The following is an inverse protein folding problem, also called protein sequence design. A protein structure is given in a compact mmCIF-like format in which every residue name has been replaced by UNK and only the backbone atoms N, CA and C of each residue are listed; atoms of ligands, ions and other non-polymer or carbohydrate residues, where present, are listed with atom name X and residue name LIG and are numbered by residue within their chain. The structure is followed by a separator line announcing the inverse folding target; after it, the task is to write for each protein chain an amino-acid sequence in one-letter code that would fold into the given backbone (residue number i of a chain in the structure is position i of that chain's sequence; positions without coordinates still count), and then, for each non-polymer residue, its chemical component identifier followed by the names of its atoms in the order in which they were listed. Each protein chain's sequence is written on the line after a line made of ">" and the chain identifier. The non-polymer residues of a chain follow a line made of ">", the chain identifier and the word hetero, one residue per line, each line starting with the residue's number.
data_IF_018480192054
#
_entry.id   IF_018480192054
#
_cell.length_a   1.000
_cell.length_b   1.000
_cell.length_c   1.000
_cell.angle_alpha   90.00
_cell.angle_beta   90.00
_cell.angle_gamma   90.00
#
_symmetry.space_group_name_H-M   'P 1'
#
loop_
_entity.id
_entity.type
_entity.pdbx_description
1 polymer ?
#
# COMPACT_ATOMS: atom_id res chain seq x y z
N UNK A 1 -1.81 -2.82 -0.12
CA UNK A 1 -1.38 -1.53 -1.35
C UNK A 1 0.65 -1.23 -1.39
N UNK A 2 0.91 -1.91 -0.59
CA UNK A 2 2.25 -2.17 -0.89
C UNK A 2 2.95 -3.51 -0.34
N UNK A 3 4.04 -4.20 -1.04
CA UNK A 3 4.07 -5.54 -0.57
C UNK A 3 5.90 -5.05 -0.56
N UNK A 4 6.18 -6.19 0.17
CA UNK A 4 7.53 -6.17 0.59
C UNK A 4 8.13 -7.60 0.92
N UNK A 5 9.44 -7.97 0.48
CA UNK A 5 10.03 -9.12 0.58
C UNK A 5 11.30 -9.40 1.22
N UNK A 6 11.62 -9.86 2.32
CA UNK A 6 12.81 -10.06 3.15
C UNK A 6 13.24 -11.76 2.82
N UNK A 7 14.49 -11.81 3.15
CA UNK A 7 15.10 -13.31 3.11
C UNK A 7 15.97 -13.36 4.50
N UNK A 8 15.89 -14.64 5.25
CA UNK A 8 17.57 -15.00 6.39
C UNK A 8 18.82 -14.62 6.15
N UNK A 9 19.08 -13.52 6.24
CA UNK A 9 20.79 -13.61 6.42
C UNK A 9 21.51 -13.14 7.53
N UNK A 10 22.46 -14.17 7.48
CA UNK A 10 23.12 -14.44 8.66
C UNK A 10 22.57 -14.44 10.26
N UNK A 11 21.41 -15.28 10.52
CA UNK A 11 20.26 -15.56 11.22
C UNK A 11 19.28 -14.15 11.43
N UNK A 12 19.17 -13.25 10.70
CA UNK A 12 18.06 -12.01 10.72
C UNK A 12 17.84 -11.91 9.24
N UNK A 13 16.17 -11.00 9.24
CA UNK A 13 15.17 -11.19 8.52
C UNK A 13 16.00 -9.57 7.37
N UNK A 14 16.25 -9.71 6.41
CA UNK A 14 16.89 -8.61 5.35
C UNK A 14 15.55 -8.37 4.30
N UNK A 15 15.65 -7.27 4.51
CA UNK A 15 14.07 -7.01 3.35
C UNK A 15 15.05 -6.80 2.14
N UNK A 16 14.84 -7.05 1.03
CA UNK A 16 15.62 -7.37 -0.46
C UNK A 16 14.67 -5.86 -0.95
N UNK A 17 15.95 -5.04 -1.64
CA UNK A 17 14.96 -3.93 -2.04
C UNK A 17 15.01 -4.64 -3.69
N UNK A 18 14.11 -3.62 -4.30
CA UNK A 18 13.73 -3.88 -5.64
C UNK A 18 14.20 -3.74 -6.60
N UNK A 19 14.23 -4.16 -7.79
CA UNK A 19 14.65 -3.50 -9.10
C UNK A 19 14.91 -1.85 -9.37
N UNK A 20 13.75 -0.79 -8.73
CA UNK A 20 14.34 0.61 -8.85
C UNK A 20 14.42 1.01 -7.48
N UNK A 21 15.26 0.06 -6.54
CA UNK A 21 16.15 0.43 -5.31
C UNK A 21 14.75 0.73 -3.89
N UNK A 22 13.92 0.21 -4.28
CA UNK A 22 12.52 0.65 -2.91
C UNK A 22 12.78 -0.67 -2.23
N UNK A 23 12.42 -0.94 -1.00
CA UNK A 23 12.30 -1.75 -0.15
C UNK A 23 10.86 -2.14 0.24
N UNK A 24 9.79 -1.72 -0.48
CA UNK A 24 8.85 -1.37 -0.58
C UNK A 24 7.80 -1.38 -1.89
N UNK A 25 7.67 -2.76 -2.74
CA UNK A 25 7.14 -2.68 -4.35
C UNK A 25 5.29 -2.11 -4.20
N UNK A 26 4.60 -1.13 -4.83
CA UNK A 26 3.26 -0.92 -4.81
C UNK A 26 2.48 -1.99 -5.61
N UNK A 27 1.40 -2.53 -5.22
CA UNK A 27 0.30 -3.93 -5.32
C UNK A 27 -0.37 -3.69 -6.41
N UNK A 28 0.09 -2.81 -7.31
CA UNK A 28 -0.44 -2.12 -9.08
C UNK A 28 0.33 -3.17 -9.75
N UNK A 29 -0.27 -3.20 -11.10
CA UNK A 29 -0.63 -3.77 -12.07
C UNK A 29 -1.15 -3.39 -12.95
N UNK A 30 -0.57 -3.18 -14.31
CA UNK A 30 -0.72 -2.26 -15.16
C UNK A 30 -0.84 -2.52 -17.02
N UNK A 31 -1.88 -2.77 -17.50
CA UNK A 31 -1.14 -3.23 -18.75
C UNK A 31 -1.46 -1.96 -19.68
N UNK A 32 -0.18 -2.19 -20.77
CA UNK A 32 -0.34 -0.62 -21.64
C UNK A 32 -0.68 -1.04 -23.10
N UNK A 33 -0.96 -0.26 -23.52
CA UNK A 33 -1.67 -0.02 -24.99
C UNK A 33 -1.10 -1.30 -26.04
N UNK A 34 0.13 -1.44 -25.65
CA UNK A 34 0.89 -2.89 -26.51
C UNK A 34 1.17 -3.97 -25.61
N UNK A 35 -0.10 -4.21 -25.34
CA UNK A 35 -0.16 -5.52 -24.36
C UNK A 35 1.19 -4.91 -22.95
N UNK A 36 1.96 -4.85 -22.93
CA UNK A 36 3.27 -5.12 -21.66
C UNK A 36 2.56 -4.68 -20.45
N UNK A 37 3.00 -5.75 -19.38
CA UNK A 37 2.84 -5.51 -18.18
C UNK A 37 3.78 -4.80 -17.21
N UNK A 38 3.23 -3.92 -16.70
CA UNK A 38 3.85 -3.45 -15.85
C UNK A 38 3.69 -3.65 -14.46
N UNK A 39 4.47 -3.98 -13.31
CA UNK A 39 3.80 -3.95 -12.03
C UNK A 39 4.88 -3.19 -10.87
N UNK A 40 4.06 -2.57 -9.68
CA UNK A 40 4.64 -1.66 -8.93
C UNK A 40 4.97 -0.24 -9.24
N UNK A 41 6.54 -0.05 -8.98
CA UNK A 41 6.16 1.78 -9.12
C UNK A 41 5.92 2.56 -10.56
N UNK A 42 6.42 1.53 -11.73
CA UNK A 42 5.90 1.77 -12.91
C UNK A 42 4.62 1.82 -13.48
N UNK A 43 3.93 0.70 -12.72
CA UNK A 43 2.24 0.76 -13.27
C UNK A 43 1.73 2.03 -12.56
N UNK A 44 1.93 2.33 -11.32
CA UNK A 44 1.40 3.28 -10.22
C UNK A 44 1.37 4.78 -11.08
N UNK A 45 2.93 5.01 -11.10
CA UNK A 45 3.29 5.87 -11.86
C UNK A 45 2.53 6.49 -13.34
N UNK A 46 1.77 5.31 -13.70
CA UNK A 46 1.22 5.68 -14.89
C UNK A 46 -0.97 5.73 -14.56
N UNK A 47 -1.00 5.14 -13.72
CA UNK A 47 -2.28 4.74 -12.85
C UNK A 47 -3.25 5.84 -13.64
N UNK A 48 -3.29 7.06 -13.23
CA UNK A 48 -4.38 7.93 -13.13
C UNK A 48 -4.44 8.79 -15.32
N UNK A 49 -2.99 7.93 -15.93
CA UNK A 49 -3.14 8.18 -17.36
C UNK A 49 -3.78 7.18 -18.40
N UNK A 50 -3.64 5.87 -17.30
CA UNK A 50 -4.32 4.84 -17.78
C UNK A 50 -5.26 3.91 -16.65
N UNK A 51 -6.14 4.57 -16.25
CA UNK A 51 -7.45 4.13 -15.20
C UNK A 51 -7.69 2.52 -15.75
N UNK A 52 -8.34 2.52 -16.65
CA UNK A 52 -8.95 1.59 -17.14
C UNK A 52 -8.11 -0.01 -17.14
N UNK A 53 -6.81 0.43 -17.16
CA UNK A 53 -5.96 -0.94 -17.15
C UNK A 53 -5.18 -1.09 -16.12
N UNK A 54 -5.32 0.21 -15.09
CA UNK A 54 -4.33 -0.34 -13.74
C UNK A 54 -5.44 -0.94 -12.94
N UNK A 55 -4.97 -2.05 -12.38
CA UNK A 55 -5.38 -2.73 -11.11
C UNK A 55 -4.61 -2.49 -10.16
N UNK A 56 -5.64 -1.86 -8.73
CA UNK A 56 -4.50 -1.60 -7.36
C UNK A 56 -6.06 -2.28 -6.23
N UNK A 57 -5.29 -2.50 -4.88
CA UNK A 57 -6.27 -3.21 -4.18
C UNK A 57 -6.85 -4.15 -4.33
N UNK A 58 -6.15 -5.31 -5.17
CA UNK A 58 -6.86 -6.70 -5.56
C UNK A 58 -7.19 -7.10 -4.25
N UNK A 59 -6.22 -6.90 -3.45
CA UNK A 59 -6.84 -7.88 -2.04
C UNK A 59 -8.16 -7.95 -1.39
N UNK A 60 -8.86 -6.93 -1.43
CA UNK A 60 -9.86 -6.72 -1.24
C UNK A 60 -11.23 -7.38 -2.12
N UNK A 61 -10.60 -8.17 -3.35
CA UNK A 61 -11.40 -8.87 -3.76
C UNK A 61 -10.94 -10.58 -3.73
N UNK A 62 -9.74 -10.93 -3.01
CA UNK A 62 -9.23 -12.08 -2.96
C UNK A 62 -10.53 -13.33 -1.89
N UNK A 63 -10.48 -14.23 -2.68
CA UNK A 63 -11.70 -15.20 -1.98
C UNK A 63 -13.17 -15.16 -2.32
N UNK A 64 -12.95 -14.23 -3.50
CA UNK A 64 -14.30 -13.85 -4.33
C UNK A 64 -14.50 -13.95 -5.62
N UNK A 65 -15.40 -14.23 -6.48
CA UNK A 65 -15.49 -14.75 -7.82
C UNK A 65 -15.59 -13.17 -8.80
N UNK A 66 -15.19 -11.92 -8.04
CA UNK A 66 -14.50 -11.45 -8.99
C UNK A 66 -14.12 -11.49 -10.09
N UNK A 67 -14.23 -10.72 -11.25
CA UNK A 67 -13.46 -10.62 -12.42
C UNK A 67 -12.79 -9.22 -12.88
N UNK A 68 -11.57 -9.19 -13.46
CA UNK A 68 -11.01 -8.01 -14.10
C UNK A 68 -10.88 -8.13 -15.42
N UNK A 69 -11.67 -7.34 -16.36
CA UNK A 69 -11.61 -7.39 -17.55
C UNK A 69 -10.10 -6.54 -17.99
N UNK A 70 -9.25 -6.57 -19.22
CA UNK A 70 -8.15 -6.03 -19.58
C UNK A 70 -8.57 -6.47 -21.27
N UNK A 71 -8.99 -6.26 -22.41
CA UNK A 71 -9.60 -6.48 -23.70
C UNK A 71 -9.73 -7.27 -23.58
N UNK A 72 -9.33 -8.67 -24.09
CA UNK A 72 -10.38 -9.60 -24.57
C UNK A 72 -10.43 -10.60 -23.34
N UNK A 73 -9.13 -10.63 -22.06
CA UNK A 73 -9.21 -11.30 -21.47
C UNK A 73 -10.16 -11.10 -19.92
N UNK A 74 -9.82 -11.66 -19.12
CA UNK A 74 -10.43 -12.00 -17.95
C UNK A 74 -9.39 -12.52 -16.66
N UNK A 75 -9.43 -11.48 -15.93
CA UNK A 75 -8.40 -12.59 -14.34
C UNK A 75 -8.88 -12.40 -13.50
N UNK A 76 -8.62 -13.33 -12.55
CA UNK A 76 -8.99 -13.89 -10.89
C UNK A 76 -8.31 -12.73 -10.25
N UNK A 77 -8.61 -12.09 -9.28
CA UNK A 77 -7.75 -11.88 -7.87
C UNK A 77 -6.64 -12.66 -7.54
N UNK A 78 -6.55 -13.76 -7.77
CA UNK A 78 -5.44 -14.63 -7.91
C UNK A 78 -4.35 -14.36 -8.55
N UNK A 79 -4.73 -14.33 -9.92
CA UNK A 79 -4.18 -14.25 -10.94
C UNK A 79 -3.75 -12.63 -10.88
N UNK A 80 -4.37 -11.49 -10.86
CA UNK A 80 -3.44 -10.14 -10.40
C UNK A 80 -2.23 -10.36 -9.27
N UNK A 81 -2.69 -10.97 -8.08
CA UNK A 81 -1.91 -11.23 -7.08
C UNK A 81 -0.80 -11.75 -7.18
N UNK A 82 -0.71 -13.00 -7.82
CA UNK A 82 0.69 -13.73 -8.92
C UNK A 82 1.29 -13.03 -9.19
N UNK A 83 0.76 -11.69 -9.72
CA UNK A 83 1.84 -10.84 -10.72
C UNK A 83 2.41 -9.51 -10.31
N UNK A 84 1.71 -9.75 -9.04
CA UNK A 84 2.60 -8.60 -7.58
C UNK A 84 3.69 -9.99 -7.11
N UNK A 85 3.19 -11.01 -6.64
CA UNK A 85 4.27 -12.16 -6.05
C UNK A 85 5.10 -12.29 -7.04
N UNK A 86 5.31 -12.72 -8.46
CA UNK A 86 6.04 -13.18 -9.51
C UNK A 86 7.50 -11.90 -9.55
N UNK A 87 6.90 -10.61 -9.21
CA UNK A 87 7.72 -9.43 -9.51
C UNK A 87 8.60 -9.37 -8.13
N UNK A 88 8.09 -10.31 -7.14
CA UNK A 88 8.60 -10.16 -5.65
C UNK A 88 9.72 -11.56 -5.80
N UNK A 89 9.32 -11.92 -6.44
CA UNK A 89 10.00 -13.56 -6.71
C UNK A 89 11.07 -13.27 -7.44
N UNK A 90 11.18 -12.37 -8.79
CA UNK A 90 12.15 -11.97 -9.52
C UNK A 90 13.33 -10.84 -8.91
N UNK A 91 12.40 -10.45 -8.02
CA UNK A 91 13.37 -9.21 -7.32
C UNK A 91 13.97 -10.08 -6.43
N UNK A 92 13.92 -11.04 -5.36
CA UNK A 92 14.43 -11.57 -4.60
C UNK A 92 15.47 -12.67 -5.34
N UNK A 93 15.46 -13.61 -6.69
CA UNK A 93 16.48 -14.25 -6.98
C UNK A 93 17.06 -13.27 -7.57
N UNK A 94 17.08 -11.78 -8.30
CA UNK A 94 17.96 -10.89 -8.73
C UNK A 94 19.05 -10.71 -7.40
N UNK A 95 18.33 -10.05 -6.05
CA UNK A 95 19.42 -10.26 -4.85
C UNK A 95 19.94 -11.37 -4.47
N UNK A 96 19.55 -12.95 -4.45
CA UNK A 96 20.18 -13.98 -3.94
C UNK A 96 21.20 -14.72 -4.72
N UNK A 97 20.63 -14.38 -6.38
CA UNK A 97 21.86 -15.11 -7.26
C UNK A 97 21.13 -16.44 -7.26
N UNK A 98 19.90 -16.54 -7.09
CA UNK A 98 19.68 -18.08 -7.46
C UNK A 98 18.08 -18.10 -7.22
N UNK A 99 17.37 -19.22 -7.86
CA UNK A 99 15.61 -19.18 -7.84
C UNK A 99 15.33 -19.51 -6.42
N UNK A 100 14.49 -18.95 -6.58
CA UNK A 100 13.36 -18.64 -5.05
C UNK A 100 12.22 -19.78 -5.67
N UNK A 101 12.24 -20.64 -4.35
CA UNK A 101 10.67 -21.56 -4.79
C UNK A 101 10.21 -21.96 -3.78
N UNK A 102 10.05 -21.01 -2.57
CA UNK A 102 9.56 -21.27 -1.59
C UNK A 102 9.14 -19.76 -0.62
N UNK A 103 8.22 -19.38 -0.39
CA UNK A 103 7.74 -18.38 0.67
C UNK A 103 7.16 -18.65 1.73
N UNK A 104 6.90 -17.99 2.56
CA UNK A 104 5.59 -17.72 3.65
C UNK A 104 5.19 -16.58 2.91
N UNK A 105 3.62 -16.52 3.51
CA UNK A 105 2.96 -15.30 3.02
C UNK A 105 2.14 -14.74 4.45
N UNK A 106 2.04 -13.49 4.58
CA UNK A 106 1.33 -12.80 5.33
C UNK A 106 -0.08 -12.24 5.00
N UNK A 107 -0.83 -12.34 5.56
CA UNK A 107 -2.43 -11.98 5.07
C UNK A 107 -3.21 -11.43 6.73
N UNK A 108 -4.06 -10.55 6.28
CA UNK A 108 -4.75 -9.86 7.52
C UNK A 108 -5.45 -10.94 8.47
N UNK A 109 -5.65 -10.34 10.31
CA UNK A 109 -6.13 -11.66 10.54
C UNK A 109 -7.49 -12.11 10.74
N UNK A 110 -8.18 -10.83 9.49
CA UNK A 110 -9.84 -11.16 9.34
C UNK A 110 -9.61 -12.16 8.39
N UNK A 111 -8.94 -12.49 7.22
CA UNK A 111 -9.00 -13.31 6.17
C UNK A 111 -9.80 -14.71 6.81
N UNK A 112 -10.72 -15.16 6.25
CA UNK A 112 -11.39 -16.17 6.31
C UNK A 112 -10.85 -17.23 5.61
N UNK A 113 -11.10 -18.31 5.59
CA UNK A 113 -10.24 -19.19 4.72
C UNK A 113 -10.60 -19.44 3.33
N UNK A 114 -11.44 -19.01 2.70
CA UNK A 114 -11.35 -18.71 1.57
C UNK A 114 -10.17 -17.50 0.60
N UNK A 115 -10.07 -16.57 1.50
CA UNK A 115 -9.22 -15.79 1.12
C UNK A 115 -8.16 -15.82 1.39
N UNK A 116 -7.48 -17.03 2.35
CA UNK A 116 -6.25 -17.30 2.68
C UNK A 116 -6.05 -18.70 1.52
N UNK A 117 -6.59 -19.48 1.24
CA UNK A 117 -6.80 -20.42 0.43
C UNK A 117 -6.26 -19.72 -1.11
N UNK A 118 -7.04 -18.77 -1.64
CA UNK A 118 -7.22 -18.18 -2.74
C UNK A 118 -5.56 -16.84 -2.89
N UNK A 119 -4.53 -16.96 -1.15
CA UNK A 119 -3.48 -15.89 -1.31
C UNK A 119 -2.46 -17.40 -1.49
N UNK A 120 -2.67 -18.77 -1.32
CA UNK A 120 -2.22 -20.04 -1.08
C UNK A 120 -1.93 -20.15 -3.17
N UNK A 121 -3.13 -20.08 -3.46
CA UNK A 121 -2.95 -20.12 -5.00
C UNK A 121 -2.30 -19.03 -5.97
N UNK A 122 -2.61 -18.09 -5.48
CA UNK A 122 -2.42 -16.95 -5.66
C UNK A 122 -0.40 -17.37 -5.77
N UNK A 123 0.37 -17.69 -5.18
CA UNK A 123 1.87 -17.77 -4.87
C UNK A 123 1.59 -19.39 -5.60
N UNK A 124 0.98 -20.58 -5.80
CA UNK A 124 1.28 -21.24 -6.36
C UNK A 124 1.61 -20.93 -8.08
N UNK A 125 0.58 -19.86 -8.06
CA UNK A 125 0.15 -19.22 -9.88
C UNK A 125 1.82 -18.55 -10.46
N UNK A 126 2.21 -17.86 -9.23
CA UNK A 126 3.70 -17.25 -8.91
C UNK A 126 4.73 -17.96 -9.35
N UNK A 127 4.72 -19.36 -9.28
CA UNK A 127 5.50 -20.36 -9.26
C UNK A 127 6.19 -20.66 -7.30
N UNK A 128 5.53 -20.60 -6.78
CA UNK A 128 6.06 -20.52 -5.32
C UNK A 128 5.31 -21.07 -4.66
N UNK A 129 6.31 -22.19 -3.64
CA UNK A 129 5.72 -23.04 -2.50
C UNK A 129 5.17 -22.84 -1.30
N UNK A 130 3.96 -22.38 -1.33
CA UNK A 130 3.82 -21.70 0.09
C UNK A 130 3.84 -22.60 1.47
N UNK A 131 4.64 -22.62 1.57
CA UNK A 131 4.48 -23.39 2.87
C UNK A 131 4.59 -22.87 4.20
N UNK A 132 3.53 -21.81 4.60
CA UNK A 132 2.68 -21.05 5.86
C UNK A 132 1.89 -19.80 4.96
N UNK A 133 0.95 -19.61 5.73
CA UNK A 133 0.11 -18.03 5.90
C UNK A 133 0.17 -17.48 7.01
N UNK A 134 0.51 -16.50 7.12
CA UNK A 134 0.51 -16.16 9.17
C UNK A 134 -0.13 -14.51 9.27
N UNK A 135 -0.52 -14.23 10.34
CA UNK A 135 -1.06 -13.11 10.49
C UNK A 135 -0.15 -12.01 10.21
N UNK A 136 -0.87 -10.47 9.62
CA UNK A 136 0.13 -9.83 9.66
C UNK A 136 0.82 -9.21 11.01
N UNK A 137 -0.52 -8.57 11.86
CA UNK A 137 -0.20 -8.58 13.40
C UNK A 137 0.58 -9.42 14.41
N UNK A 138 0.58 -10.62 13.83
CA UNK A 138 1.64 -11.42 14.60
C UNK A 138 2.73 -11.58 14.17
N UNK A 139 3.21 -11.14 12.43
CA UNK A 139 3.94 -11.24 12.13
C UNK A 139 4.88 -10.07 12.52
N UNK A 140 4.12 -8.84 12.73
CA UNK A 140 4.22 -7.58 13.28
C UNK A 140 4.93 -7.85 14.71
N UNK A 141 4.37 -7.98 15.53
CA UNK A 141 4.40 -9.20 17.06
C UNK A 141 5.91 -9.03 17.39
N UNK A 142 6.17 -10.41 16.42
CA UNK A 142 7.05 -11.33 15.97
C UNK A 142 8.45 -10.31 15.49
N UNK A 143 8.38 -9.27 14.78
CA UNK A 143 9.38 -8.38 14.19
C UNK A 143 9.83 -7.66 15.22
N UNK A 144 8.96 -7.07 16.41
CA UNK A 144 9.04 -6.05 17.40
C UNK A 144 9.91 -6.85 18.50
N UNK A 145 9.52 -8.22 18.15
CA UNK A 145 10.70 -9.08 19.70
C UNK A 145 9.78 -9.31 21.05
N UNK A 146 8.73 -9.38 20.87
CA UNK A 146 7.57 -9.51 22.29
C UNK A 146 7.39 -11.37 22.02
N UNK A 147 7.98 -12.02 21.18
CA UNK A 147 7.56 -13.21 21.28
C UNK A 147 8.60 -13.86 22.96
N UNK A 148 9.26 -13.42 23.01
CA UNK A 148 10.60 -14.15 24.25
C UNK A 148 10.16 -12.93 25.25
N UNK A 149 9.17 -12.21 25.61
CA UNK A 149 8.61 -11.18 26.52
C UNK A 149 7.72 -12.44 27.63
N UNK A 150 7.39 -11.71 28.89
CA UNK A 150 6.43 -12.17 29.91
C UNK A 150 4.52 -12.03 29.03
N UNK A 151 3.71 -12.55 29.24
CA UNK A 151 2.25 -12.91 29.53
C UNK A 151 2.04 -11.39 29.47
N UNK A 152 1.53 -10.58 28.01
CA UNK A 152 1.25 -9.36 27.54
C UNK A 152 0.17 -9.39 26.99
N UNK A 153 -0.67 -8.78 26.91
CA UNK A 153 -2.25 -8.31 25.91
C UNK A 153 -1.19 -6.50 25.57
N UNK A 154 -1.13 -6.84 23.80
CA UNK A 154 -0.58 -5.63 23.30
C UNK A 154 -1.84 -5.79 22.04
N UNK A 155 -1.97 -4.15 21.30
CA UNK A 155 -2.58 -3.96 20.39
C UNK A 155 -1.25 -3.52 19.12
N UNK A 156 -1.73 -4.11 18.05
CA UNK A 156 -1.14 -3.90 16.59
C UNK A 156 -2.11 -3.08 16.03
N UNK A 157 -1.58 -1.66 15.97
CA UNK A 157 -2.21 -0.53 15.06
C UNK A 157 -1.79 -0.03 13.51
N UNK A 158 -2.37 -0.98 12.63
CA UNK A 158 -1.74 -0.59 11.32
C UNK A 158 -2.18 0.07 10.33
N UNK A 159 -1.83 1.51 10.11
CA UNK A 159 -2.33 2.09 9.29
C UNK A 159 -1.75 2.15 8.21
N UNK A 160 -2.10 0.95 7.09
CA UNK A 160 -1.38 1.08 6.15
C UNK A 160 -1.60 1.88 4.59
N UNK A 161 -1.52 1.68 3.53
CA UNK A 161 -1.76 2.82 2.52
C UNK A 161 -2.97 2.94 1.95
N UNK A 162 -4.07 1.75 2.31
CA UNK A 162 -5.20 1.75 1.93
C UNK A 162 -6.26 1.04 2.54
N UNK A 163 -5.81 0.46 3.69
CA UNK A 163 -6.62 0.02 4.64
C UNK A 163 -5.96 0.46 6.34
N UNK A 164 -7.25 0.16 7.11
CA UNK A 164 -6.56 0.29 8.65
C UNK A 164 -7.02 -0.88 9.23
N UNK A 165 -5.87 -1.60 9.70
CA UNK A 165 -6.42 -3.03 11.00
C UNK A 165 -5.79 -2.34 12.26
N UNK A 166 -6.53 -2.85 12.42
CA UNK A 166 -6.38 -3.19 14.66
C UNK A 166 -6.75 -4.14 15.11
N UNK A 167 -5.48 -4.78 15.60
CA UNK A 167 -5.53 -6.15 16.27
C UNK A 167 -5.48 -6.45 17.96
N UNK A 168 -5.90 -6.78 18.95
CA UNK A 168 -5.18 -7.11 20.09
C UNK A 168 -5.04 -8.71 20.59
N UNK A 169 -3.84 -8.90 20.68
CA UNK A 169 -3.33 -9.55 20.80
C UNK A 169 -2.47 -10.17 22.23
N UNK A 170 -2.48 -11.49 22.36
CA UNK A 170 -2.18 -12.06 23.57
C UNK A 170 -1.35 -12.83 23.34
N UNK A 171 -0.27 -12.45 24.71
CA UNK A 171 1.35 -13.53 24.15
C UNK A 171 1.62 -13.68 25.60
N UNK A 172 1.73 -15.19 25.17
CA UNK A 172 1.98 -15.97 26.59
C UNK A 172 2.38 -17.18 26.22
N UNK A 173 3.51 -18.04 27.10
CA UNK A 173 3.95 -19.45 26.83
C UNK A 173 4.26 -19.31 25.58
N UNK A 174 4.65 -18.74 24.96
CA UNK A 174 5.78 -18.94 23.55
C UNK A 174 4.46 -19.34 22.55
N UNK A 175 3.09 -18.57 22.85
CA UNK A 175 1.78 -18.78 22.04
C UNK A 175 1.37 -17.30 21.77
N UNK A 176 1.06 -16.83 20.32
CA UNK A 176 1.02 -15.55 20.13
C UNK A 176 -0.99 -16.05 19.88
N UNK A 177 -1.80 -15.47 20.18
CA UNK A 177 -2.85 -15.53 19.58
C UNK A 177 -3.82 -14.05 19.49
N UNK A 178 -4.33 -13.93 18.46
CA UNK A 178 -5.20 -12.80 18.40
C UNK A 178 -6.74 -13.20 18.62
N UNK A 179 -6.87 -11.90 19.88
CA UNK A 179 -8.30 -11.80 20.23
C UNK A 179 -9.46 -11.22 19.90
N UNK A 180 -9.10 -10.00 19.21
CA UNK A 180 -9.82 -9.50 18.39
C UNK A 180 -9.35 -8.44 17.26
N UNK A 181 -9.72 -8.37 16.31
CA UNK A 181 -9.55 -7.49 15.29
C UNK A 181 -11.02 -6.77 14.28
N UNK A 182 -10.41 -5.52 13.94
CA UNK A 182 -11.06 -4.72 13.18
C UNK A 182 -10.33 -3.54 12.39
N UNK A 183 -10.87 -2.80 12.28
CA UNK A 183 -10.53 -2.24 11.30
C UNK A 183 -11.65 -1.54 10.40
N UNK A 184 -10.72 -0.48 9.31
CA UNK A 184 -11.79 0.53 8.15
C UNK A 184 -10.78 -0.46 6.72
N UNK A 185 -11.43 -1.06 5.92
CA UNK A 185 -10.93 -1.52 4.69
C UNK A 185 -10.74 -0.08 3.61
N UNK A 186 -10.86 1.08 3.81
CA UNK A 186 -11.41 2.27 2.88
C UNK A 186 -10.44 3.57 3.57
N UNK A 187 -9.06 3.26 4.48
CA UNK A 187 -9.00 4.07 5.45
C UNK A 187 -7.13 3.59 5.42
N UNK A 188 -6.24 4.70 4.69
CA UNK A 188 -5.12 4.45 4.43
C UNK A 188 -4.82 6.19 4.41
N UNK A 189 -3.12 5.61 3.92
CA UNK A 189 -2.04 6.47 3.39
C UNK A 189 -2.89 7.45 2.24
N UNK A 190 -3.18 6.39 1.36
CA UNK A 190 -4.03 6.64 0.00
C UNK A 190 -4.98 8.34 0.44
N UNK A 191 -5.86 8.07 1.58
CA UNK A 191 -6.49 9.29 1.65
C UNK A 191 -6.19 10.14 2.25
N UNK A 192 -4.99 10.40 3.20
CA UNK A 192 -4.11 11.44 3.53
C UNK A 192 -3.35 12.21 2.15
N UNK A 193 -2.74 11.38 1.21
CA UNK A 193 -2.26 11.84 -0.29
C UNK A 193 -3.27 12.70 -0.80
N UNK A 194 -4.89 12.16 -0.94
CA UNK A 194 -6.00 12.42 -1.66
C UNK A 194 -6.14 13.99 -0.87
N UNK A 195 -5.99 14.07 0.66
CA UNK A 195 -6.59 15.30 1.49
C UNK A 195 -5.42 16.75 0.52
N UNK A 196 -3.99 16.30 0.55
CA UNK A 196 -2.86 17.19 0.15
C UNK A 196 -3.35 17.55 -1.41
N UNK A 197 -3.51 15.97 -2.47
CA UNK A 197 -4.26 16.39 -3.49
C UNK A 197 -5.04 17.21 -3.84
N UNK A 198 -5.69 17.54 -3.12
CA UNK A 198 -7.18 18.30 -2.90
C UNK A 198 -7.53 19.57 -2.54
N UNK A 199 -6.12 20.26 -1.43
CA UNK A 199 -5.63 21.01 -1.17
C UNK A 199 -4.72 21.66 -2.47
N UNK A 200 -3.74 20.79 -3.02
CA UNK A 200 -3.31 22.03 -3.72
C UNK A 200 -4.51 22.04 -5.37
N UNK A 201 -4.83 21.44 -5.75
CA UNK A 201 -6.03 21.72 -6.57
C UNK A 201 -6.82 22.59 -6.56
N UNK A 202 -7.14 22.71 -5.20
CA UNK A 202 -8.23 24.50 -4.39
C UNK A 202 -7.37 25.39 -4.27
N UNK A 203 -5.98 25.56 -3.76
CA UNK A 203 -5.13 26.80 -4.06
C UNK A 203 -4.66 26.90 -5.58
N UNK A 204 -4.26 26.39 -6.54
CA UNK A 204 -3.90 26.42 -7.70
C UNK A 204 -5.30 27.51 -8.14
N UNK A 205 -6.56 26.89 -7.84
CA UNK A 205 -8.20 27.46 -9.06
C UNK A 205 -7.90 28.80 -8.14
N UNK A 206 -7.43 28.90 -6.72
CA UNK A 206 -7.90 30.68 -6.08
C UNK A 206 -6.42 31.29 -6.58
N UNK A 207 -5.43 30.98 -6.77
CA UNK A 207 -4.44 31.48 -7.46
C UNK A 207 -4.70 31.83 -8.71
N UNK A 208 -4.63 30.80 -9.46
CA UNK A 208 -4.09 31.32 -11.13
C UNK A 208 -6.05 30.54 -11.85
N UNK A 209 -6.74 30.57 -11.10
CA UNK A 209 -8.01 30.31 -12.16
C UNK A 209 -8.53 29.29 -12.36
N UNK A 210 -7.50 28.10 -12.33
CA UNK A 210 -7.30 26.64 -13.37
C UNK A 210 -7.84 25.55 -12.25
N UNK A 211 -8.46 24.79 -12.94
CA UNK A 211 -8.93 23.21 -12.11
C UNK A 211 -8.00 22.05 -12.69
N UNK A 212 -6.98 21.55 -11.96
CA UNK A 212 -5.88 21.19 -12.79
C UNK A 212 -6.87 19.49 -12.26
N UNK A 213 -7.88 19.01 -11.92
CA UNK A 213 -8.16 18.03 -11.48
C UNK A 213 -8.73 17.57 -13.03
N UNK A 214 -8.91 18.41 -13.90
CA UNK A 214 -9.44 17.77 -15.51
C UNK A 214 -8.15 17.40 -16.25
N UNK A 215 -6.88 17.80 -15.72
CA UNK A 215 -5.81 17.42 -16.61
C UNK A 215 -5.06 16.16 -16.03
N UNK A 216 -5.27 15.04 -16.60
CA UNK A 216 -4.99 13.73 -15.90
C UNK A 216 -3.08 13.45 -16.06
N UNK A 217 -2.54 14.31 -17.08
CA UNK A 217 -0.66 13.82 -16.19
C UNK A 217 -0.96 15.74 -14.95
N UNK A 218 -1.63 16.47 -15.32
CA UNK A 218 -0.98 16.97 -13.85
C UNK A 218 -1.56 16.18 -12.38
N UNK A 219 -2.77 15.89 -12.98
CA UNK A 219 -3.51 15.18 -11.61
C UNK A 219 -2.23 14.16 -10.78
N UNK A 220 -1.64 13.47 -11.77
CA UNK A 220 -0.61 12.27 -11.47
C UNK A 220 0.93 12.95 -10.94
N UNK A 221 1.07 14.44 -11.45
CA UNK A 221 2.03 14.51 -10.82
C UNK A 221 1.46 15.30 -9.46
N UNK A 222 0.32 15.70 -9.34
CA UNK A 222 -0.16 16.02 -8.01
C UNK A 222 0.14 14.85 -6.81
N UNK A 223 -0.62 13.76 -7.41
CA UNK A 223 -0.61 12.37 -6.75
C UNK A 223 0.80 12.26 -6.07
N UNK A 224 1.95 12.31 -6.95
CA UNK A 224 2.87 11.72 -6.35
C UNK A 224 3.57 12.90 -5.75
N UNK A 225 3.60 14.28 -5.89
CA UNK A 225 3.83 14.97 -5.42
C UNK A 225 3.71 15.17 -4.08
N UNK A 226 2.23 15.04 -3.66
CA UNK A 226 0.92 14.66 -2.20
C UNK A 226 1.73 13.68 -1.81
N UNK A 227 2.20 12.68 -2.23
CA UNK A 227 2.98 11.46 -1.38
C UNK A 227 4.40 11.63 -0.51
N UNK A 228 4.95 12.48 -1.65
CA UNK A 228 6.42 13.19 -1.25
C UNK A 228 5.91 13.88 -0.52
N UNK A 229 5.26 15.01 -0.35
CA UNK A 229 5.18 15.78 0.89
C UNK A 229 4.64 15.57 2.16
N UNK A 230 4.00 14.38 1.69
CA UNK A 230 3.32 13.82 3.52
C UNK A 230 4.55 12.79 4.24
N UNK A 231 5.21 11.75 3.14
CA UNK A 231 6.85 11.39 3.77
C UNK A 231 7.58 12.32 4.52
N UNK A 232 7.96 13.66 3.70
CA UNK A 232 9.40 14.54 4.31
C UNK A 232 8.51 15.16 5.79
N UNK A 233 6.73 15.20 5.28
CA UNK A 233 6.86 15.99 7.00
C UNK A 233 6.52 15.18 8.02
N UNK A 234 6.92 13.86 7.70
CA UNK A 234 7.39 12.88 8.70
C UNK A 234 8.52 13.93 9.83
N UNK A 235 9.61 13.84 9.02
CA UNK A 235 10.51 14.59 9.82
C UNK A 235 11.01 16.13 9.79
N UNK A 236 10.28 16.98 8.55
CA UNK A 236 10.04 18.27 8.71
C UNK A 236 8.95 19.09 9.00
N UNK A 237 9.25 20.04 9.40
CA UNK A 237 7.90 21.04 9.81
C UNK A 237 7.20 21.46 8.66
N UNK A 238 7.99 21.95 7.55
CA UNK A 238 7.55 22.83 6.22
C UNK A 238 7.91 21.92 4.81
N UNK A 239 7.59 21.47 4.36
CA UNK A 239 8.09 21.25 2.80
C UNK A 239 7.13 22.00 1.92
N UNK A 240 8.24 22.23 0.50
CA UNK A 240 8.31 22.65 -0.91
C UNK A 240 7.77 21.77 -1.47
N UNK A 241 6.66 22.44 -2.41
CA UNK A 241 6.33 21.48 -3.07
C UNK A 241 6.19 21.99 -4.61
N UNK A 242 7.04 21.69 -5.50
CA UNK A 242 7.44 22.79 -7.13
C UNK A 242 7.34 21.60 -8.13
N UNK A 243 6.30 22.32 -8.81
CA UNK A 243 5.80 21.47 -10.09
C UNK A 243 5.80 22.10 -11.31
N UNK A 244 7.32 22.75 -11.26
CA UNK A 244 7.38 23.50 -12.96
C UNK A 244 6.33 22.55 -14.23
N UNK A 245 5.63 23.58 -15.15
CA UNK A 245 5.24 23.41 -16.13
C UNK A 245 4.00 22.47 -15.83
N UNK A 246 3.40 22.60 -14.52
CA UNK A 246 2.14 21.83 -14.18
C UNK A 246 1.03 21.57 -15.09
N UNK A 247 0.84 22.69 -15.93
CA UNK A 247 -0.20 22.89 -16.88
C UNK A 247 -0.18 24.21 -17.57
N UNK A 248 -0.58 24.49 -18.91
CA UNK A 248 -0.34 25.47 -19.92
C UNK A 248 -2.32 26.04 -20.16
N UNK A 249 -2.00 26.97 -20.70
CA UNK A 249 -2.98 28.17 -20.75
C UNK A 249 -2.41 28.98 -21.80
N UNK A 250 -3.73 29.89 -22.37
CA UNK A 250 -3.74 30.81 -23.12
C UNK A 250 -2.48 31.57 -23.25
N UNK A 251 -2.48 32.18 -21.48
CA UNK A 251 -1.46 32.50 -21.22
C UNK A 251 -0.40 32.39 -21.30
N UNK A 252 0.26 30.83 -21.61
CA UNK A 252 1.39 30.43 -21.75
C UNK A 252 1.41 29.39 -20.47
N UNK A 253 2.50 28.56 -20.17
CA UNK A 253 2.85 27.71 -18.86
C UNK A 253 2.84 28.12 -17.54
N UNK A 254 2.05 27.68 -16.56
CA UNK A 254 1.88 27.66 -15.52
C UNK A 254 2.68 26.84 -14.80
N UNK A 255 3.08 27.39 -13.60
CA UNK A 255 4.08 26.32 -12.38
C UNK A 255 2.98 26.01 -11.05
N UNK A 256 3.15 25.09 -10.73
CA UNK A 256 2.89 25.03 -9.32
C UNK A 256 4.21 24.94 -8.18
N UNK A 257 3.78 26.11 -7.36
CA UNK A 257 5.11 26.45 -6.06
C UNK A 257 4.51 26.77 -5.09
N UNK A 258 4.44 25.80 -3.94
CA UNK A 258 3.44 26.47 -2.37
C UNK A 258 4.76 25.44 -1.51
N UNK A 259 4.46 26.34 -0.11
CA UNK A 259 4.57 25.18 0.63
C UNK A 259 3.37 24.75 1.54
N UNK A 260 3.84 23.75 1.61
CA UNK A 260 2.70 23.24 3.24
C UNK A 260 3.42 22.68 4.45
N UNK A 261 2.89 23.29 5.52
CA UNK A 261 3.43 22.81 7.16
C UNK A 261 2.72 21.68 7.35
N UNK A 262 3.65 20.97 8.28
CA UNK A 262 3.26 20.07 9.36
C UNK A 262 1.71 19.97 10.07
N UNK A 263 1.54 21.28 10.46
CA UNK A 263 0.21 21.98 11.12
C UNK A 263 -0.71 21.88 10.17
N UNK A 264 -0.54 22.43 8.66
CA UNK A 264 -1.91 22.83 7.94
C UNK A 264 -1.93 21.01 7.27
N UNK A 265 -1.19 20.11 7.27
CA UNK A 265 -1.22 19.10 7.21
C UNK A 265 -1.79 17.77 7.96
N UNK A 266 -1.56 18.31 9.68
CA UNK A 266 -2.16 17.86 10.29
C UNK A 266 -3.79 18.39 10.73
N UNK A 267 -4.19 19.50 10.02
CA UNK A 267 -5.49 19.76 9.91
C UNK A 267 -6.80 19.18 8.48
N UNK A 268 -5.59 19.62 7.26
CA UNK A 268 -6.59 18.54 6.55
C UNK A 268 -6.75 17.46 6.44
N UNK A 269 -6.22 16.22 7.46
CA UNK A 269 -6.05 14.85 7.93
C UNK A 269 -6.95 15.04 9.15
N UNK A 270 -7.05 15.40 10.26
CA UNK A 270 -7.41 15.26 11.56
C UNK A 270 -9.03 14.20 11.77
N UNK A 271 -9.95 14.40 10.47
CA UNK A 271 -11.14 13.58 10.34
C UNK A 271 -10.41 12.21 9.81
N UNK A 272 -9.44 11.78 9.28
CA UNK A 272 -9.24 10.78 9.10
C UNK A 272 -8.45 9.81 10.29
N UNK A 273 -7.28 10.77 11.28
CA UNK A 273 -6.86 10.09 12.39
C UNK A 273 -8.09 9.90 13.24
N UNK A 274 -9.09 10.75 13.47
CA UNK A 274 -10.53 10.30 14.25
C UNK A 274 -11.20 9.06 13.95
N UNK A 275 -11.42 9.17 12.33
CA UNK A 275 -11.95 7.73 11.82
C UNK A 275 -11.20 6.43 12.52
N UNK A 276 -10.20 6.56 13.03
CA UNK A 276 -9.74 4.93 13.72
C UNK A 276 -9.90 4.72 14.91
N UNK A 277 -10.44 5.77 15.63
CA UNK A 277 -10.94 5.84 17.33
C UNK A 277 -12.13 4.53 17.12
N UNK A 278 -13.09 4.33 16.54
CA UNK A 278 -14.47 3.66 16.31
C UNK A 278 -13.75 2.22 16.27
N UNK A 279 -12.69 1.56 15.42
CA UNK A 279 -12.56 0.65 15.62
C UNK A 279 -11.53 0.09 16.83
N UNK A 280 -10.37 0.99 16.91
CA UNK A 280 -10.07 0.45 18.00
C UNK A 280 -10.63 0.35 19.40
N UNK A 281 -11.69 0.87 19.97
CA UNK A 281 -12.61 0.80 20.59
C UNK A 281 -13.54 -0.23 20.25
N UNK A 282 -13.83 -0.43 19.45
CA UNK A 282 -14.47 -1.86 19.47
C UNK A 282 -13.26 -3.12 19.60
N UNK A 283 -12.11 -2.87 18.92
CA UNK A 283 -11.62 -4.30 19.02
C UNK A 283 -11.09 -4.31 20.86
N UNK A 284 -10.29 -3.18 21.29
CA UNK A 284 -10.77 -3.03 22.65
C UNK A 284 -11.78 -3.80 23.35
N UNK A 285 -13.27 -3.62 23.01
CA UNK A 285 -14.18 -4.05 23.93
C UNK A 285 -14.37 -5.45 23.76
N UNK A 286 -13.99 -6.30 22.33
CA UNK A 286 -14.13 -7.34 21.87
C UNK A 286 -13.08 -8.35 22.60
N UNK A 287 -11.67 -8.02 22.86
CA UNK A 287 -10.54 -8.80 23.64
C UNK A 287 -11.14 -9.29 24.87
#
# INVERSE_FOLDING_TARGET
>A
TNSCVAVMEGGKPTVIANQEGARTTPSVVAFTKTGERLIGEPAKRQAVTNAEKTISSIKRHMGTDYKVAIDDKQYSPQQISAMVLQKLKADAEGYLGEKVSEAVITVPAYFNDAQRQATKDAGKIAGLDVKRIINEPTAAALAYGLDNEKEQKIMVYDLGGGTFDVSIIEIGDGVIEVLSTNGDTHLGGDDFDNKITQWMIDEFKKAEGVDLSTDKMALQRLKEAAEKAKKELSSATTTNINLPFITATAEGPKHFDMNLTRAKFDELTHDLVERTAIPVQNAMRDA
#
